data_IF_540257573420
#
_entry.id   IF_540257573420
#
_cell.length_a   1.000
_cell.length_b   1.000
_cell.length_c   1.000
_cell.angle_alpha   90.00
_cell.angle_beta   90.00
_cell.angle_gamma   90.00
#
_symmetry.space_group_name_H-M   'P 1'
#
loop_
_entity.id
_entity.type
_entity.pdbx_description
1 polymer ?
#
# COMPACT_ATOMS: atom_id res chain seq x y z
N UNK A 1 9.02 0.90 14.20
CA UNK A 1 8.47 -0.60 14.07
C UNK A 1 9.16 -0.69 12.94
N UNK A 2 10.09 -2.16 12.41
CA UNK A 2 10.21 -2.61 11.10
C UNK A 2 9.64 -3.39 10.52
N UNK A 3 9.16 -3.82 9.67
CA UNK A 3 8.04 -4.98 8.95
C UNK A 3 8.91 -5.40 7.83
N UNK A 4 9.86 -6.84 7.15
CA UNK A 4 10.19 -7.37 5.96
C UNK A 4 9.42 -8.02 5.44
N UNK A 5 7.84 -7.89 4.87
CA UNK A 5 7.34 -8.67 4.20
C UNK A 5 8.13 -9.65 2.76
N UNK A 6 7.62 -10.88 2.51
CA UNK A 6 8.35 -11.07 1.12
C UNK A 6 7.68 -11.23 0.49
N UNK A 7 6.14 -10.79 0.04
CA UNK A 7 5.56 -10.48 -0.66
C UNK A 7 4.24 -8.70 -0.65
N UNK A 8 4.48 -8.10 -1.64
CA UNK A 8 4.61 -7.02 -1.09
C UNK A 8 3.58 -5.99 -2.15
N UNK A 9 2.22 -5.15 -2.48
CA UNK A 9 2.19 -4.38 -3.13
C UNK A 9 1.82 -2.92 -3.17
N UNK A 10 1.94 -1.85 -3.83
CA UNK A 10 1.15 -0.69 -3.34
C UNK A 10 -0.46 -0.69 -3.92
N UNK A 11 -1.03 0.03 -2.65
CA UNK A 11 -2.51 0.45 -2.69
C UNK A 11 -3.06 1.56 -2.97
N UNK A 12 -3.52 2.05 -4.13
CA UNK A 12 -4.30 3.38 -4.54
C UNK A 12 -5.61 3.47 -3.70
N UNK A 13 -5.98 3.85 -2.10
CA UNK A 13 -6.90 3.55 -1.49
C UNK A 13 -7.54 5.37 -1.05
N UNK A 14 -8.78 4.83 -1.87
CA UNK A 14 -9.80 6.04 -2.19
C UNK A 14 -10.83 6.07 -0.43
N UNK A 15 -10.61 7.21 0.58
CA UNK A 15 -11.21 7.23 1.57
C UNK A 15 -12.20 8.32 1.82
N UNK A 16 -13.31 8.07 1.82
CA UNK A 16 -14.50 9.27 2.28
C UNK A 16 -14.35 9.42 3.87
N UNK A 17 -14.32 10.50 4.42
CA UNK A 17 -14.58 11.04 5.61
C UNK A 17 -16.61 11.93 5.42
N UNK A 18 -16.93 12.29 6.60
CA UNK A 18 -18.18 12.98 6.62
C UNK A 18 -18.46 14.01 5.31
N UNK A 19 -16.97 14.97 5.22
CA UNK A 19 -16.97 16.66 4.89
C UNK A 19 -15.83 16.37 3.42
N UNK A 20 -15.48 15.10 3.36
CA UNK A 20 -14.37 14.64 1.82
C UNK A 20 -14.03 13.51 1.59
N UNK A 21 -13.49 13.15 0.54
CA UNK A 21 -12.85 11.97 -0.05
C UNK A 21 -11.22 12.71 -0.20
N UNK A 22 -10.79 11.55 -0.05
CA UNK A 22 -9.54 11.57 -0.33
C UNK A 22 -8.65 10.29 -0.49
N UNK A 23 -7.27 10.27 -1.33
CA UNK A 23 -6.33 9.43 -1.62
C UNK A 23 -5.36 9.11 -0.38
N UNK A 24 -5.35 7.77 -0.28
CA UNK A 24 -3.92 7.41 0.11
C UNK A 24 -3.01 6.41 -0.56
N UNK A 25 -1.77 6.32 -0.54
CA UNK A 25 -0.74 5.00 -1.01
C UNK A 25 -0.88 4.24 -0.15
N UNK A 26 -0.89 2.97 0.46
CA UNK A 26 -0.82 2.25 1.05
C UNK A 26 0.28 0.87 0.63
N UNK A 27 0.86 0.51 2.10
CA UNK A 27 2.16 -0.85 1.09
C UNK A 27 1.13 -2.05 2.36
N UNK A 28 0.65 -3.37 1.17
CA UNK A 28 -0.26 -4.32 1.53
C UNK A 28 1.40 -5.14 1.78
N UNK A 29 1.37 -5.79 2.73
CA UNK A 29 2.26 -6.85 2.69
C UNK A 29 1.78 -8.55 2.93
N UNK A 30 2.79 -9.41 2.81
CA UNK A 30 2.59 -10.78 3.12
C UNK A 30 3.59 -11.29 3.50
N UNK A 31 2.96 -12.20 4.72
CA UNK A 31 4.44 -13.04 5.08
C UNK A 31 3.96 -14.57 4.82
N UNK A 32 4.78 -15.32 4.28
CA UNK A 32 4.48 -16.73 4.28
C UNK A 32 4.93 -17.49 5.48
N UNK A 33 3.86 -18.32 6.07
CA UNK A 33 3.90 -18.82 7.46
C UNK A 33 4.88 -20.07 7.59
N UNK A 34 5.44 -20.67 8.31
CA UNK A 34 6.30 -21.83 8.14
C UNK A 34 4.82 -23.17 8.75
N UNK A 35 5.59 -24.27 9.07
CA UNK A 35 4.36 -25.59 9.66
C UNK A 35 3.86 -24.95 11.51
N UNK A 36 4.58 -23.67 11.82
CA UNK A 36 4.27 -23.31 13.17
C UNK A 36 3.74 -21.80 13.16
N UNK A 37 3.60 -21.27 12.04
CA UNK A 37 3.79 -20.01 11.97
C UNK A 37 2.75 -20.06 10.49
N UNK A 38 1.15 -19.27 10.76
CA UNK A 38 0.56 -19.03 9.61
C UNK A 38 0.48 -18.09 9.12
N UNK A 39 0.31 -17.92 7.52
CA UNK A 39 0.57 -16.69 6.20
C UNK A 39 -0.29 -15.73 7.11
N UNK A 40 0.29 -14.65 7.34
CA UNK A 40 -0.14 -12.97 7.45
C UNK A 40 -0.03 -12.17 6.19
N UNK A 41 -1.10 -11.49 6.75
CA UNK A 41 -1.14 -10.00 5.36
C UNK A 41 -1.33 -8.64 6.54
N UNK A 42 -0.73 -7.95 6.38
CA UNK A 42 -1.01 -6.29 6.84
C UNK A 42 -1.07 -4.94 6.20
N UNK A 43 -1.87 -4.24 6.22
CA UNK A 43 -1.94 -2.88 5.44
C UNK A 43 -1.50 -2.30 6.29
N UNK A 44 -0.65 -0.91 5.59
CA UNK A 44 -0.50 -0.12 6.28
C UNK A 44 -1.16 0.99 6.59
N UNK A 45 -1.06 2.09 7.36
CA UNK A 45 -1.42 3.28 7.92
C UNK A 45 -1.73 4.81 6.59
N UNK A 46 -1.03 4.70 5.56
CA UNK A 46 -0.73 5.62 4.54
C UNK A 46 0.89 5.73 4.62
N UNK A 47 1.46 5.82 3.37
CA UNK A 47 2.82 6.12 3.31
C UNK A 47 2.88 7.47 3.03
N UNK A 48 4.35 7.96 4.04
CA UNK A 48 4.59 8.86 3.79
C UNK A 48 6.02 9.29 2.75
N UNK A 49 6.99 8.96 3.23
CA UNK A 49 8.04 8.24 2.33
C UNK A 49 8.31 7.40 2.02
N UNK A 50 9.40 7.58 0.87
CA UNK A 50 9.93 6.47 0.76
C UNK A 50 11.34 6.35 0.61
N UNK A 51 12.50 6.13 0.60
CA UNK A 51 13.78 5.80 0.62
C UNK A 51 13.92 4.21 0.18
N UNK A 52 15.29 4.11 -0.99
CA UNK A 52 15.64 2.57 -1.37
C UNK A 52 17.17 2.77 -1.37
N UNK A 53 17.50 1.59 -1.01
CA UNK A 53 18.50 1.20 -1.92
C UNK A 53 18.66 0.59 -2.87
N UNK A 54 19.86 -0.45 -3.43
CA UNK A 54 19.62 -1.24 -4.83
C UNK A 54 18.83 -2.31 -4.44
N UNK A 55 18.40 -3.14 -3.30
CA UNK A 55 17.60 -4.39 -3.01
C UNK A 55 16.43 -4.17 -2.51
N UNK A 56 16.36 -3.23 -1.79
CA UNK A 56 15.22 -2.63 -1.38
C UNK A 56 14.79 -1.15 -1.19
N UNK A 57 13.13 -0.97 -1.00
CA UNK A 57 12.37 0.21 -0.76
C UNK A 57 11.98 0.00 0.17
N UNK A 58 12.52 1.02 1.40
CA UNK A 58 12.07 1.26 2.75
C UNK A 58 10.73 2.71 2.65
N UNK A 59 9.62 2.27 2.41
CA UNK A 59 8.64 2.80 3.12
C UNK A 59 7.82 3.19 4.40
N UNK A 60 7.96 4.30 4.68
CA UNK A 60 7.86 5.11 6.04
C UNK A 60 6.42 5.29 6.15
N UNK A 61 5.52 4.86 7.12
CA UNK A 61 4.29 4.95 7.54
C UNK A 61 3.92 6.02 8.07
N UNK A 62 2.65 6.53 8.15
CA UNK A 62 2.14 7.59 9.20
C UNK A 62 2.40 7.10 10.51
N UNK A 63 2.46 6.13 11.07
CA UNK A 63 2.31 5.43 12.40
C UNK A 63 3.90 5.20 12.55
N UNK A 64 4.48 5.54 11.86
CA UNK A 64 6.03 4.94 12.11
C UNK A 64 6.95 4.04 11.77
N UNK A 65 5.73 3.24 11.18
CA UNK A 65 6.13 1.74 10.45
C UNK A 65 7.10 1.87 9.47
N UNK A 66 7.87 1.12 9.39
CA UNK A 66 8.77 0.74 7.96
C UNK A 66 8.73 -0.32 7.59
N UNK A 67 8.30 0.11 6.09
CA UNK A 67 8.17 -1.62 5.20
C UNK A 67 9.08 -1.74 4.57
N UNK A 68 10.25 -2.59 4.89
CA UNK A 68 11.58 -3.29 4.11
C UNK A 68 11.38 -4.00 2.75
N UNK A 69 10.75 -3.00 1.81
CA UNK A 69 10.13 -4.13 0.52
C UNK A 69 11.26 -4.40 -0.26
N UNK A 70 11.62 -5.69 -0.67
CA UNK A 70 12.67 -6.20 -1.76
C UNK A 70 12.17 -5.91 -3.20
N UNK A 71 12.65 -5.67 -4.15
CA UNK A 71 12.62 -4.81 -5.77
C UNK A 71 11.56 -6.30 -5.72
N UNK A 72 12.13 -7.78 -5.59
CA UNK A 72 12.12 -8.87 -6.17
C UNK A 72 10.32 -9.56 -5.56
N UNK A 73 10.21 -8.62 -4.71
CA UNK A 73 9.01 -8.91 -3.58
C UNK A 73 7.59 -8.64 -3.98
N UNK A 74 7.89 -7.71 -5.85
CA UNK A 74 6.26 -6.85 -5.74
C UNK A 74 5.55 -8.02 -6.64
N UNK A 75 4.32 -8.42 -5.41
CA UNK A 75 3.06 -9.61 -6.30
C UNK A 75 2.54 -9.48 -5.20
N UNK A 76 0.72 -10.11 -5.90
CA UNK A 76 -0.03 -10.47 -5.29
C UNK A 76 -0.28 -11.70 -4.57
N UNK A 77 0.06 -11.65 -3.35
CA UNK A 77 -0.08 -13.31 -3.21
C UNK A 77 -1.52 -13.47 -2.20
N UNK A 78 -2.32 -14.73 -2.16
CA UNK A 78 -3.62 -15.43 -1.86
C UNK A 78 -3.86 -15.12 -0.44
N UNK A 79 -2.79 -14.58 0.35
CA UNK A 79 -3.01 -14.37 2.07
C UNK A 79 -3.35 -12.63 1.51
N UNK A 80 -2.39 -12.02 0.86
CA UNK A 80 -3.03 -10.73 0.49
C UNK A 80 -3.90 -10.16 0.15
N UNK A 81 -4.49 -10.87 -1.25
CA UNK A 81 -6.22 -10.63 -1.51
C UNK A 81 -7.15 -10.91 -0.88
N UNK A 82 -7.22 -11.68 0.11
CA UNK A 82 -7.78 -11.75 1.37
C UNK A 82 -7.65 -9.79 2.29
N UNK A 83 -6.59 -9.77 2.37
CA UNK A 83 -6.18 -8.50 3.63
C UNK A 83 -7.38 -6.88 2.54
N UNK A 84 -6.67 -7.22 1.00
CA UNK A 84 -7.50 -6.37 0.07
C UNK A 84 -9.15 -6.21 0.07
N UNK A 85 -9.27 -7.50 0.13
CA UNK A 85 -11.16 -7.85 0.20
C UNK A 85 -11.42 -7.43 1.45
N UNK A 86 -10.94 -7.63 2.52
CA UNK A 86 -11.43 -7.03 3.59
C UNK A 86 -10.97 -5.57 3.83
N UNK A 87 -10.40 -4.65 3.15
CA UNK A 87 -10.23 -3.27 3.18
C UNK A 87 -11.25 -2.83 2.38
N UNK A 88 -11.48 -3.74 1.07
CA UNK A 88 -12.92 -3.12 0.75
C UNK A 88 -14.06 -2.96 1.17
N UNK A 89 -14.33 -3.80 2.36
CA UNK A 89 -15.14 -3.79 3.09
C UNK A 89 -15.67 -2.76 4.14
N UNK A 90 -14.45 -2.37 4.23
CA UNK A 90 -14.57 -1.02 5.09
C UNK A 90 -15.64 0.33 4.86
N UNK A 91 -16.33 0.86 5.95
CA UNK A 91 -17.05 1.83 5.42
C UNK A 91 -16.79 2.73 4.89
N UNK A 92 -15.57 3.30 5.15
CA UNK A 92 -14.86 4.83 4.67
C UNK A 92 -14.14 4.48 3.38
N UNK A 93 -13.59 3.03 2.84
CA UNK A 93 -13.31 2.73 1.64
C UNK A 93 -14.63 2.82 0.84
N UNK A 94 -13.81 3.92 -0.33
CA UNK A 94 -14.27 3.66 -1.54
C UNK A 94 -14.34 3.13 -2.49
N UNK A 95 -12.50 3.12 -3.07
CA UNK A 95 -12.12 2.35 -3.71
C UNK A 95 -10.53 1.74 -3.34
N UNK A 96 -10.39 0.56 -3.37
CA UNK A 96 -8.76 0.19 -3.83
C UNK A 96 -8.40 -0.70 -4.61
N UNK A 97 -7.55 0.49 -5.36
CA UNK A 97 -6.46 -0.64 -6.28
C UNK A 97 -5.03 -1.10 -6.40
N UNK A 98 -4.77 -1.78 -6.86
CA UNK A 98 -2.84 -2.79 -6.74
C UNK A 98 -2.52 -1.75 -7.84
N UNK A 99 -1.68 -0.93 -7.76
CA UNK A 99 -0.67 -0.14 -8.61
C UNK A 99 0.07 -1.16 -9.72
N UNK A 100 0.78 -1.34 -10.45
CA UNK A 100 1.32 -1.71 -11.31
C UNK A 100 2.96 -1.20 -10.76
N UNK A 101 3.57 -2.36 -10.41
CA UNK A 101 5.21 -1.84 -10.09
C UNK A 101 5.89 -1.16 -11.13
N UNK A 102 6.57 0.30 -10.27
CA UNK A 102 7.60 0.79 -10.95
C UNK A 102 8.31 1.31 -10.22
N UNK A 103 9.49 2.52 -10.64
CA UNK A 103 10.27 3.04 -9.92
C UNK A 103 9.46 3.92 -8.58
N UNK A 104 9.62 3.87 -7.58
CA UNK A 104 8.96 4.37 -6.36
C UNK A 104 9.50 5.80 -5.94
N UNK A 105 10.91 5.64 -6.31
CA UNK A 105 11.57 6.68 -6.28
C UNK A 105 11.85 7.76 -7.13
N UNK A 106 10.67 7.86 -8.08
CA UNK A 106 10.66 8.86 -9.42
C UNK A 106 10.05 9.88 -8.50
N UNK A 107 10.74 10.88 -8.73
CA UNK A 107 10.51 12.40 -7.92
C UNK A 107 8.97 12.54 -8.82
N UNK A 108 8.28 13.22 -7.39
CA UNK A 108 7.00 13.78 -7.87
C UNK A 108 5.75 12.73 -7.99
N UNK A 109 6.18 11.68 -7.96
CA UNK A 109 5.23 10.27 -8.10
C UNK A 109 3.87 10.21 -7.04
N UNK A 110 4.23 10.61 -5.63
CA UNK A 110 3.38 10.81 -4.94
C UNK A 110 2.56 11.83 -4.99
N UNK A 111 2.67 13.14 -5.56
CA UNK A 111 2.12 13.99 -6.09
C UNK A 111 1.22 13.76 -6.87
N UNK A 112 1.79 13.17 -8.16
CA UNK A 112 1.04 13.02 -9.37
C UNK A 112 0.59 11.84 -9.38
N UNK A 113 0.48 10.66 -8.26
CA UNK A 113 -0.58 9.91 -7.62
C UNK A 113 -1.55 10.23 -7.00
N UNK A 114 -1.65 10.96 -6.31
CA UNK A 114 -2.52 11.40 -5.31
C UNK A 114 -3.08 12.98 -6.31
N UNK A 115 -2.79 13.92 -6.95
CA UNK A 115 -3.54 14.70 -7.87
C UNK A 115 -4.23 13.51 -8.77
N UNK A 116 -4.05 13.22 -9.46
CA UNK A 116 -4.71 12.29 -10.46
C UNK A 116 -6.43 11.48 -9.91
N UNK A 117 -6.23 11.30 -8.46
CA UNK A 117 -7.25 10.69 -7.50
C UNK A 117 -8.11 12.07 -7.26
N UNK A 118 -7.95 13.42 -7.46
CA UNK A 118 -8.53 14.21 -6.78
C UNK A 118 -9.71 14.82 -8.50
N UNK A 119 -8.90 14.55 -9.64
CA UNK A 119 -10.09 15.04 -10.87
C UNK A 119 -11.17 13.53 -11.42
N UNK A 120 -10.43 12.60 -11.00
CA UNK A 120 -11.61 11.16 -10.99
C UNK A 120 -12.61 11.62 -10.42
N UNK A 121 -12.52 11.95 -9.30
CA UNK A 121 -13.52 12.67 -7.75
C UNK A 121 -14.89 13.29 -8.60
N UNK A 122 -14.15 14.61 -9.59
CA UNK A 122 -15.08 15.43 -10.00
C UNK A 122 -15.77 15.22 -11.62
N UNK A 123 -15.68 13.77 -11.91
CA UNK A 123 -16.42 13.76 -12.84
C UNK A 123 -17.47 12.56 -12.50
N UNK A 124 -18.46 12.56 -11.93
CA UNK A 124 -19.08 12.00 -11.30
C UNK A 124 -20.51 12.59 -10.90
#
# INVERSE_FOLDING_TARGET
MEYSPDDWVILKVSLATRDRTFTQLRVLGGWHGGYLDGDAWRINSGIQTVHADDRAYRFLGRSGSVYLCRRGGYRMSRIMAAGLTELKRQPSVVDAEVLEDRNWLEPGLFEALLSIAADDTSAR
#
